data_IF_652436178068
#
_entry.id   IF_652436178068
#
_cell.length_a   1.000
_cell.length_b   1.000
_cell.length_c   1.000
_cell.angle_alpha   90.00
_cell.angle_beta   90.00
_cell.angle_gamma   90.00
#
_symmetry.space_group_name_H-M   'P 1'
#
loop_
_entity.id
_entity.type
_entity.pdbx_description
1 polymer ?
#
# COMPACT_ATOMS: atom_id res chain seq x y z
N UNK A 1 7.65 -8.34 -7.22
CA UNK A 1 8.04 -8.56 -6.05
C UNK A 1 7.14 -9.06 -5.19
N UNK A 2 7.80 -10.40 -4.35
CA UNK A 2 7.35 -10.93 -3.04
C UNK A 2 6.98 -10.76 -1.41
N UNK A 3 5.72 -10.52 -1.02
CA UNK A 3 6.38 -10.25 0.08
C UNK A 3 5.47 -10.93 1.19
N UNK A 4 6.31 -11.49 2.36
CA UNK A 4 5.20 -11.72 4.19
C UNK A 4 5.06 -11.00 4.53
N UNK A 5 3.28 -11.05 4.86
CA UNK A 5 2.54 -10.25 5.59
C UNK A 5 2.37 -11.52 7.37
N UNK A 6 2.45 -10.84 8.30
CA UNK A 6 2.01 -11.73 9.61
C UNK A 6 0.88 -10.59 9.65
N UNK A 7 -0.05 -11.15 10.61
CA UNK A 7 -0.99 -10.30 11.02
C UNK A 7 -1.07 -10.74 12.98
N UNK A 8 -1.29 -10.39 14.14
CA UNK A 8 -1.46 -10.75 14.63
C UNK A 8 -2.16 -9.68 15.73
N UNK A 9 -3.71 -10.33 16.07
CA UNK A 9 -4.73 -9.27 16.66
C UNK A 9 -3.99 -9.55 18.27
N UNK A 10 -3.72 -8.09 18.75
CA UNK A 10 -3.47 -7.96 20.76
C UNK A 10 -5.00 -7.84 21.15
N UNK A 11 -5.97 -7.12 20.66
CA UNK A 11 -7.06 -7.21 21.44
C UNK A 11 -8.34 -7.00 20.07
N UNK A 12 -9.10 -6.88 20.34
CA UNK A 12 -10.02 -6.88 19.43
C UNK A 12 -10.54 -5.36 18.39
N UNK A 13 -9.75 -4.25 18.76
CA UNK A 13 -9.44 -3.48 18.23
C UNK A 13 -7.84 -3.21 17.68
N UNK A 14 -6.92 -3.59 18.10
CA UNK A 14 -5.64 -3.91 18.05
C UNK A 14 -4.95 -4.74 17.11
N UNK A 15 -4.46 -4.30 16.29
CA UNK A 15 -3.57 -5.69 15.63
C UNK A 15 -1.90 -4.88 15.49
N UNK A 16 -1.02 -5.83 15.55
CA UNK A 16 0.31 -5.98 14.76
C UNK A 16 0.17 -6.27 13.39
N UNK A 17 1.14 -5.56 12.49
CA UNK A 17 1.87 -6.44 11.38
C UNK A 17 3.31 -6.27 11.20
N UNK A 18 3.74 -7.18 10.93
CA UNK A 18 4.98 -7.61 10.54
C UNK A 18 5.13 -8.11 8.19
N UNK A 19 5.54 -6.78 7.99
CA UNK A 19 5.52 -7.00 6.46
C UNK A 19 7.06 -6.99 6.30
N UNK A 20 7.57 -8.15 5.48
CA UNK A 20 8.88 -8.87 4.98
C UNK A 20 9.03 -9.05 3.62
N UNK A 21 10.21 -8.24 2.68
CA UNK A 21 10.31 -9.53 1.34
C UNK A 21 11.04 -10.67 1.34
N UNK A 22 10.64 -11.47 0.47
CA UNK A 22 11.29 -12.97 0.34
C UNK A 22 12.76 -13.28 0.26
N UNK A 23 13.06 -11.70 -0.32
CA UNK A 23 14.94 -11.83 -0.01
C UNK A 23 14.98 -10.28 0.18
N UNK A 24 16.19 -10.70 0.74
CA UNK A 24 16.82 -9.37 1.46
C UNK A 24 18.47 -9.71 0.98
N UNK A 25 18.55 -8.87 -0.60
CA UNK A 25 19.47 -9.03 -1.24
C UNK A 25 19.81 -7.06 -1.30
N UNK A 26 21.02 -7.31 -0.28
CA UNK A 26 21.59 -5.89 -0.11
C UNK A 26 22.30 -5.04 -1.92
N UNK A 27 21.60 -4.39 -2.65
CA UNK A 27 22.49 -4.36 -3.86
C UNK A 27 23.51 -3.11 -3.26
N UNK A 28 24.44 -3.35 -2.61
CA UNK A 28 25.56 -2.90 -2.44
C UNK A 28 26.48 -2.27 -3.88
N UNK A 29 26.33 -1.07 -4.32
CA UNK A 29 27.14 -0.57 -5.25
C UNK A 29 26.12 -0.71 -6.37
N UNK A 30 24.83 -0.89 -6.22
CA UNK A 30 23.95 -0.99 -7.68
C UNK A 30 24.39 0.82 -8.43
N UNK A 31 24.94 0.27 -9.86
CA UNK A 31 25.33 1.44 -10.39
C UNK A 31 24.27 2.96 -10.60
N UNK A 32 24.23 3.98 -9.79
CA UNK A 32 23.73 4.91 -10.22
C UNK A 32 23.03 4.96 -11.29
N UNK A 33 22.41 4.62 -11.98
CA UNK A 33 22.04 4.52 -13.44
C UNK A 33 20.38 5.53 -13.37
N UNK A 34 20.52 6.80 -13.67
CA UNK A 34 19.94 7.61 -14.63
C UNK A 34 18.25 6.73 -15.45
N UNK A 35 17.02 6.56 -14.46
CA UNK A 35 16.00 5.90 -15.36
C UNK A 35 15.86 4.62 -14.87
N UNK A 36 16.94 3.98 -13.88
CA UNK A 36 16.56 2.42 -13.73
C UNK A 36 15.48 2.25 -12.36
N UNK A 37 14.51 3.03 -12.48
CA UNK A 37 13.55 3.32 -11.40
C UNK A 37 12.78 1.70 -11.42
N UNK A 38 12.85 0.88 -12.65
CA UNK A 38 12.38 -0.93 -13.24
C UNK A 38 12.97 -2.07 -12.29
N UNK A 39 14.00 -1.46 -11.37
CA UNK A 39 14.03 -2.79 -10.45
C UNK A 39 13.61 -2.71 -9.53
N UNK A 40 12.77 -4.19 -9.61
CA UNK A 40 11.93 -4.34 -7.85
C UNK A 40 12.88 -3.89 -6.98
N UNK A 41 12.32 -3.11 -6.27
CA UNK A 41 12.75 -3.05 -4.72
C UNK A 41 12.61 -4.04 -4.05
N UNK A 42 13.77 -4.86 -3.10
CA UNK A 42 12.98 -5.85 -2.26
C UNK A 42 12.13 -5.21 -1.34
N UNK A 43 12.13 -4.38 -1.18
CA UNK A 43 11.17 -3.59 -0.23
C UNK A 43 11.64 -3.48 0.96
N UNK A 44 10.95 -3.16 1.74
CA UNK A 44 11.39 -2.61 2.86
C UNK A 44 10.70 -3.44 4.08
N UNK A 45 11.45 -3.57 5.15
CA UNK A 45 10.76 -4.59 6.25
C UNK A 45 9.90 -3.23 7.14
N UNK A 46 9.08 -4.04 7.43
CA UNK A 46 7.64 -2.81 7.78
C UNK A 46 6.89 -3.31 9.09
N UNK A 47 7.27 -2.81 10.38
CA UNK A 47 6.31 -3.09 11.62
C UNK A 47 5.36 -2.27 11.36
N UNK A 48 4.04 -2.74 11.73
CA UNK A 48 2.74 -1.84 11.62
C UNK A 48 1.87 -2.10 12.71
N UNK A 49 1.50 -0.99 13.50
CA UNK A 49 0.41 -1.03 14.44
C UNK A 49 -0.66 -0.06 13.85
N UNK A 50 -2.47 -1.26 13.80
CA UNK A 50 -3.58 -0.33 13.63
C UNK A 50 -4.05 -0.62 14.64
N UNK A 51 -5.00 0.55 14.59
CA UNK A 51 -5.85 0.78 16.03
C UNK A 51 -7.32 1.44 15.50
N UNK A 52 -8.38 0.22 15.61
CA UNK A 52 -9.77 0.46 15.41
C UNK A 52 -10.22 1.51 16.48
N UNK A 53 -10.12 3.04 15.95
CA UNK A 53 -10.95 3.97 17.01
C UNK A 53 -12.14 3.85 17.14
N UNK A 54 -12.90 3.78 16.52
CA UNK A 54 -14.44 3.88 16.44
C UNK A 54 -14.72 2.23 15.14
N UNK A 55 -15.83 2.16 15.84
CA UNK A 55 -16.57 0.57 15.37
C UNK A 55 -18.24 1.16 15.58
N UNK A 56 -19.06 0.97 14.85
CA UNK A 56 -20.38 1.04 15.02
C UNK A 56 -21.14 0.10 13.77
N UNK A 57 -21.91 -0.80 14.49
CA UNK A 57 -22.73 -1.77 13.88
C UNK A 57 -24.38 -1.15 13.62
N UNK A 58 -24.69 -0.99 12.74
CA UNK A 58 -26.23 -0.88 12.50
C UNK A 58 -26.95 -1.75 12.20
N UNK A 59 -26.88 -2.97 12.41
CA UNK A 59 -27.40 -4.42 11.99
C UNK A 59 -26.68 -5.36 11.65
N UNK A 60 -27.59 -6.36 11.05
CA UNK A 60 -26.93 -7.99 10.97
C UNK A 60 -25.71 -7.88 9.39
N UNK A 61 -24.37 -7.45 9.65
CA UNK A 61 -23.61 -7.74 8.68
C UNK A 61 -23.54 -6.10 8.16
N UNK A 62 -23.96 -5.08 8.96
CA UNK A 62 -23.31 -4.09 8.73
C UNK A 62 -22.53 -3.23 9.39
N UNK A 63 -21.73 -3.02 9.40
CA UNK A 63 -20.95 -1.97 9.95
C UNK A 63 -20.05 -0.68 9.12
N UNK A 64 -19.92 0.34 9.94
CA UNK A 64 -18.95 1.11 10.03
C UNK A 64 -17.57 1.48 10.80
N UNK A 65 -16.33 1.20 10.51
CA UNK A 65 -15.34 1.75 11.17
C UNK A 65 -14.36 2.52 10.53
N UNK A 66 -13.69 2.87 11.56
CA UNK A 66 -12.40 4.02 11.72
C UNK A 66 -11.33 3.27 12.17
N UNK A 67 -10.04 3.07 11.58
CA UNK A 67 -8.94 2.73 12.06
C UNK A 67 -7.33 3.55 11.77
N UNK A 68 -6.73 4.09 12.54
CA UNK A 68 -5.75 4.48 12.67
C UNK A 68 -4.29 3.63 12.30
N UNK A 69 -3.78 3.66 11.44
CA UNK A 69 -2.09 3.03 11.26
C UNK A 69 -1.18 4.07 11.41
N UNK A 70 -0.01 3.19 11.91
CA UNK A 70 1.13 3.70 12.40
C UNK A 70 1.97 2.64 11.84
N UNK A 71 3.26 3.06 11.12
CA UNK A 71 4.18 2.06 10.71
C UNK A 71 5.40 2.46 10.93
N UNK A 72 6.29 2.06 10.81
CA UNK A 72 8.01 2.05 10.73
C UNK A 72 8.22 1.30 9.62
N UNK A 73 9.60 1.44 8.97
CA UNK A 73 10.07 0.81 7.85
C UNK A 73 11.42 0.84 7.70
N UNK A 74 12.39 -0.17 7.83
CA UNK A 74 13.67 0.06 7.55
C UNK A 74 13.88 -0.62 5.63
N UNK A 75 14.67 0.11 5.23
CA UNK A 75 15.03 -0.46 3.74
C UNK A 75 16.11 -1.46 4.03
N UNK A 76 15.59 -2.44 2.96
CA UNK A 76 16.39 -3.59 2.46
C UNK A 76 17.46 -3.45 1.34
N UNK A 77 17.61 -2.20 0.86
CA UNK A 77 18.36 -1.46 0.05
C UNK A 77 18.94 0.01 0.34
N UNK A 78 19.93 0.10 0.04
CA UNK A 78 20.88 1.29 0.28
C UNK A 78 20.37 2.06 -0.62
N UNK A 79 20.20 1.90 -1.91
CA UNK A 79 19.93 2.83 -3.08
C UNK A 79 18.67 3.02 -3.74
N UNK A 80 17.73 3.42 -3.69
CA UNK A 80 16.26 3.47 -4.33
C UNK A 80 16.40 4.68 -5.19
N UNK A 81 16.22 4.40 -7.02
CA UNK A 81 16.59 5.55 -7.95
C UNK A 81 17.57 5.70 -7.59
N UNK A 82 18.09 6.99 -7.12
CA UNK A 82 19.16 7.51 -7.47
C UNK A 82 19.70 7.99 -6.23
N UNK A 83 18.45 7.76 -5.20
CA UNK A 83 18.73 8.37 -3.52
C UNK A 83 19.12 7.69 -2.68
N UNK A 84 20.02 7.84 -1.48
CA UNK A 84 20.42 6.82 -0.50
C UNK A 84 18.73 6.25 0.37
N UNK A 85 18.64 5.26 0.81
CA UNK A 85 17.20 5.26 1.68
C UNK A 85 17.40 5.27 2.94
N UNK A 86 17.15 5.97 3.95
CA UNK A 86 16.65 6.09 5.06
C UNK A 86 15.53 5.18 5.72
N UNK A 87 15.53 5.30 6.74
CA UNK A 87 14.09 4.65 7.35
C UNK A 87 12.92 5.21 6.85
N UNK A 88 11.74 4.85 7.71
CA UNK A 88 10.48 5.69 7.11
C UNK A 88 9.75 5.46 8.09
N UNK A 89 8.77 6.42 8.29
CA UNK A 89 7.56 5.89 9.50
C UNK A 89 6.20 6.86 8.82
N UNK A 90 5.04 6.05 8.87
CA UNK A 90 3.96 6.44 8.10
C UNK A 90 2.72 6.09 8.94
N UNK A 91 2.47 7.08 8.89
CA UNK A 91 0.81 7.54 9.88
C UNK A 91 -0.15 7.77 8.37
N UNK A 92 -1.51 6.90 8.74
CA UNK A 92 -2.57 7.06 7.91
C UNK A 92 -3.89 6.77 8.94
N UNK A 93 -5.30 6.46 8.17
CA UNK A 93 -6.31 6.48 8.66
C UNK A 93 -7.46 5.84 7.51
N UNK A 94 -8.12 4.65 8.03
CA UNK A 94 -8.58 4.08 7.09
C UNK A 94 -10.42 4.68 7.38
N UNK A 95 -11.12 4.71 7.01
CA UNK A 95 -12.22 4.56 7.31
C UNK A 95 -13.51 4.28 6.31
N UNK A 96 -14.91 3.70 6.98
CA UNK A 96 -15.36 3.31 5.38
C UNK A 96 -16.55 2.46 6.46
N UNK A 97 -17.79 1.81 5.22
CA UNK A 97 -19.18 1.34 5.73
C UNK A 97 -18.60 -0.72 5.07
N UNK A 98 -18.99 -1.31 5.26
CA UNK A 98 -18.98 -2.69 5.08
C UNK A 98 -20.32 -3.54 5.41
N UNK A 99 -21.25 -3.66 4.35
CA UNK A 99 -22.28 -4.57 4.41
C UNK A 99 -22.14 -5.81 3.95
N UNK A 100 -23.67 -6.66 3.41
CA UNK A 100 -23.17 -7.94 3.39
C UNK A 100 -22.90 -7.97 1.54
N UNK A 101 -23.53 -6.60 1.35
CA UNK A 101 -23.64 -6.14 -0.75
C UNK A 101 -22.54 -5.56 -0.74
N UNK A 102 -22.43 -4.56 -0.14
CA UNK A 102 -21.49 -2.76 -0.28
C UNK A 102 -20.70 -3.03 0.26
N UNK A 103 -19.38 -2.31 -0.03
CA UNK A 103 -18.69 -1.76 0.71
C UNK A 103 -17.99 -0.81 0.35
N UNK A 104 -17.71 0.41 1.24
CA UNK A 104 -17.10 1.80 0.68
C UNK A 104 -16.03 1.59 1.89
N UNK A 105 -14.92 2.36 1.30
CA UNK A 105 -13.64 2.79 2.18
C UNK A 105 -12.78 3.98 1.51
N UNK A 106 -12.16 4.63 2.47
CA UNK A 106 -11.90 5.71 2.06
C UNK A 106 -10.13 5.56 2.71
N UNK A 107 -9.20 5.99 2.79
CA UNK A 107 -8.06 6.52 2.87
C UNK A 107 -7.03 7.23 2.90
N UNK A 108 -5.94 7.16 3.44
CA UNK A 108 -5.20 8.72 3.43
C UNK A 108 -3.87 8.42 4.21
N UNK A 109 -2.83 8.83 3.94
CA UNK A 109 -2.12 8.87 4.81
C UNK A 109 -0.39 9.39 4.31
N UNK A 110 0.20 9.74 5.07
CA UNK A 110 1.62 10.59 4.97
C UNK A 110 2.90 9.97 4.99
N UNK A 111 3.71 9.12 4.18
CA UNK A 111 4.93 8.70 4.83
C UNK A 111 6.32 9.74 4.77
N UNK A 112 6.55 9.65 5.85
CA UNK A 112 7.88 10.19 5.75
C UNK A 112 9.57 9.73 5.99
N UNK A 113 10.42 9.82 4.82
CA UNK A 113 11.46 8.97 5.28
C UNK A 113 12.30 10.01 5.68
N UNK A 114 13.51 9.19 6.47
CA UNK A 114 14.41 9.70 7.34
C UNK A 114 15.86 10.22 6.28
N UNK A 115 16.22 10.97 6.64
CA UNK A 115 17.29 11.21 5.58
C UNK A 115 18.88 10.56 5.99
N UNK A 116 19.60 10.10 4.83
CA UNK A 116 20.57 9.40 5.18
C UNK A 116 21.62 9.63 4.26
N UNK A 117 23.09 9.57 4.30
CA UNK A 117 24.13 9.80 4.31
C UNK A 117 24.04 11.52 3.18
N UNK A 118 22.93 12.40 3.93
CA UNK A 118 22.37 14.03 3.09
C UNK A 118 21.86 14.08 2.05
N UNK A 119 21.13 12.60 1.85
CA UNK A 119 19.93 12.15 0.91
C UNK A 119 18.94 11.87 1.68
N UNK A 120 17.61 11.90 0.84
CA UNK A 120 16.48 11.84 1.33
C UNK A 120 15.86 11.71 0.33
N UNK A 121 14.45 10.21 0.47
CA UNK A 121 13.38 10.58 -0.51
C UNK A 121 12.63 11.38 -0.39
N UNK A 122 11.66 12.00 -1.21
CA UNK A 122 10.75 13.11 -1.07
C UNK A 122 9.50 12.19 -0.48
N UNK A 123 8.64 12.91 0.05
CA UNK A 123 7.63 12.28 1.63
C UNK A 123 6.41 12.04 0.62
N UNK A 124 5.45 11.11 1.15
CA UNK A 124 4.68 10.09 0.27
C UNK A 124 3.10 10.73 0.70
N UNK A 125 2.54 11.76 0.56
CA UNK A 125 1.19 11.99 0.90
C UNK A 125 0.10 11.06 -0.17
N UNK A 126 -0.59 10.31 0.63
CA UNK A 126 -1.29 9.80 -0.57
C UNK A 126 -2.70 9.53 0.22
N UNK A 127 -4.17 9.39 -0.98
CA UNK A 127 -5.45 9.00 -0.55
C UNK A 127 -6.30 8.30 -1.79
N UNK A 128 -6.70 7.26 -0.77
CA UNK A 128 -7.29 6.18 -1.51
C UNK A 128 -8.72 5.73 -1.37
N UNK A 129 -9.37 5.43 -2.03
CA UNK A 129 -10.74 4.96 -2.04
C UNK A 129 -11.21 3.96 -3.03
N UNK A 130 -12.34 2.74 -1.94
CA UNK A 130 -12.45 1.65 -2.47
C UNK A 130 -14.34 1.46 -2.24
N UNK A 131 -14.67 1.13 -3.88
CA UNK A 131 -16.18 0.90 -3.72
C UNK A 131 -16.17 -0.80 -4.38
N UNK A 132 -16.66 -1.60 -3.25
CA UNK A 132 -17.08 -3.13 -3.77
C UNK A 132 -18.17 -3.52 -3.37
N UNK A 133 -18.95 -4.38 -4.36
CA UNK A 133 -19.85 -5.25 -4.40
C UNK A 133 -19.62 -6.31 -4.34
N UNK A 134 -20.53 -7.46 -3.80
CA UNK A 134 -20.54 -8.92 -3.44
C UNK A 134 -22.03 -9.16 -4.45
N UNK A 135 -21.88 -9.63 -5.21
CA UNK A 135 -22.94 -10.31 -6.36
C UNK A 135 -23.87 -11.27 -5.76
N UNK A 136 -25.02 -11.00 -5.44
CA UNK A 136 -25.56 -12.33 -5.29
C UNK A 136 -25.79 -14.04 -5.49
N UNK A 137 -25.30 -13.63 -6.80
CA UNK A 137 -24.81 -15.28 -7.24
C UNK A 137 -23.64 -15.58 -6.92
N UNK A 138 -22.57 -14.65 -6.48
CA UNK A 138 -21.44 -15.33 -5.66
C UNK A 138 -20.96 -15.34 -4.36
N UNK A 139 -22.36 -15.20 -3.45
CA UNK A 139 -22.59 -15.07 -2.08
C UNK A 139 -22.61 -16.55 -1.54
N UNK A 140 -21.24 -16.95 -0.67
CA UNK A 140 -21.48 -18.17 -0.24
C UNK A 140 -21.17 -17.92 0.93
N UNK A 141 -21.74 -18.99 1.59
CA UNK A 141 -21.90 -19.49 3.42
C UNK A 141 -20.57 -19.65 3.70
N UNK A 142 -19.72 -19.60 4.57
CA UNK A 142 -18.62 -20.58 5.07
C UNK A 142 -18.91 -21.96 5.54
N UNK A 143 -17.95 -22.99 4.02
CA UNK A 143 -16.69 -23.01 3.83
C UNK A 143 -16.72 -22.24 2.54
N UNK A 144 -18.08 -22.22 1.71
CA UNK A 144 -18.11 -21.97 0.65
C UNK A 144 -17.12 -20.84 0.11
N UNK A 145 -17.71 -20.81 -1.63
CA UNK A 145 -16.51 -19.82 -2.29
C UNK A 145 -17.12 -18.53 -2.08
N UNK A 146 -17.11 -17.18 -1.81
CA UNK A 146 -17.37 -15.96 -1.89
C UNK A 146 -16.84 -14.91 -2.47
N UNK A 147 -17.17 -14.14 -3.35
CA UNK A 147 -16.77 -13.45 -4.44
C UNK A 147 -17.14 -11.83 -4.55
N UNK A 148 -15.95 -11.27 -4.05
CA UNK A 148 -16.37 -9.74 -4.16
C UNK A 148 -15.48 -9.08 -5.04
N UNK A 149 -16.29 -7.85 -5.83
CA UNK A 149 -15.63 -7.67 -7.06
C UNK A 149 -15.33 -5.87 -6.17
N UNK A 150 -14.51 -5.21 -6.98
CA UNK A 150 -14.35 -3.86 -6.27
C UNK A 150 -13.67 -3.09 -7.26
N UNK A 151 -13.87 -1.32 -7.55
CA UNK A 151 -12.88 -0.30 -7.81
C UNK A 151 -12.27 -0.02 -6.75
N UNK A 152 -10.98 0.02 -7.17
CA UNK A 152 -9.74 0.85 -5.95
C UNK A 152 -9.39 2.38 -7.06
N UNK A 153 -9.45 3.26 -6.24
CA UNK A 153 -8.51 4.67 -6.69
C UNK A 153 -7.68 4.90 -5.82
N UNK A 154 -6.11 4.97 -5.97
CA UNK A 154 -5.07 5.68 -5.18
C UNK A 154 -4.09 6.97 -5.87
N UNK A 155 -4.26 7.93 -5.37
CA UNK A 155 -3.79 9.21 -5.49
C UNK A 155 -2.53 9.43 -4.75
N UNK A 156 -1.30 9.58 -5.23
CA UNK A 156 0.36 9.53 -4.74
C UNK A 156 0.63 10.94 -4.59
N UNK A 157 0.92 11.45 -4.09
CA UNK A 157 1.50 13.04 -4.47
C UNK A 157 3.02 13.41 -3.98
N UNK A 158 3.69 12.21 -4.16
CA UNK A 158 5.60 12.41 -3.82
C UNK A 158 5.82 13.97 -4.04
N UNK A 159 6.85 14.32 -2.67
CA UNK A 159 7.66 15.06 -2.91
C UNK A 159 8.92 15.73 -3.55
N UNK A 160 9.27 16.38 -3.36
CA UNK A 160 10.91 16.44 -4.39
C UNK A 160 12.31 15.18 -3.38
N UNK A 161 12.96 14.85 -3.70
CA UNK A 161 14.26 13.89 -3.63
C UNK A 161 15.19 15.27 -2.46
N UNK A 162 15.68 14.72 -1.80
CA UNK A 162 17.00 15.53 -1.24
C UNK A 162 18.48 14.87 -2.11
N UNK A 163 19.04 15.17 -2.77
CA UNK A 163 20.10 14.21 -2.98
C UNK A 163 21.77 15.39 -2.81
N UNK A 164 22.54 14.88 -2.23
CA UNK A 164 23.87 16.11 -2.04
C UNK A 164 23.56 17.02 -0.72
N UNK A 165 22.23 16.92 -0.25
CA UNK A 165 22.06 18.23 0.50
C UNK A 165 21.28 19.20 -0.04
N UNK A 166 20.84 18.90 -1.05
CA UNK A 166 19.84 19.68 -2.02
C UNK A 166 18.56 18.85 -2.74
N UNK A 167 18.06 19.89 -2.85
CA UNK A 167 16.51 19.74 -3.72
C UNK A 167 17.05 19.16 -5.00
N UNK A 168 16.67 18.38 -4.97
CA UNK A 168 16.34 17.76 -6.88
C UNK A 168 15.34 18.03 -7.94
N UNK A 169 14.97 19.26 -8.22
CA UNK A 169 13.43 19.03 -8.68
C UNK A 169 12.95 18.26 -10.08
N UNK A 170 14.16 17.73 -10.63
CA UNK A 170 14.06 17.23 -12.03
C UNK A 170 13.43 15.81 -11.94
N UNK A 171 13.53 15.02 -10.86
CA UNK A 171 13.30 13.79 -10.74
C UNK A 171 12.29 13.12 -10.08
N UNK A 172 11.79 13.75 -9.05
CA UNK A 172 10.99 13.01 -7.53
C UNK A 172 9.60 13.57 -7.69
N UNK A 173 9.22 14.65 -8.67
CA UNK A 173 7.72 15.56 -7.99
C UNK A 173 6.85 14.52 -9.15
N UNK A 174 6.04 13.80 -8.94
CA UNK A 174 4.85 13.54 -9.92
C UNK A 174 3.71 13.44 -8.85
N UNK A 175 2.37 13.31 -9.31
CA UNK A 175 1.26 13.19 -9.03
C UNK A 175 0.61 12.38 -10.10
N UNK A 176 0.29 11.19 -9.37
CA UNK A 176 -0.41 10.07 -10.34
C UNK A 176 -1.57 9.68 -9.45
N UNK A 177 -2.69 9.66 -10.07
CA UNK A 177 -4.12 8.73 -9.87
C UNK A 177 -4.32 7.37 -10.53
N UNK A 178 -4.17 6.33 -10.00
CA UNK A 178 -4.55 5.45 -10.46
C UNK A 178 -5.66 5.12 -9.89
N UNK A 179 -6.39 4.14 -11.27
CA UNK A 179 -7.70 3.50 -10.69
C UNK A 179 -7.71 2.01 -11.53
N UNK A 180 -8.60 0.98 -10.72
CA UNK A 180 -8.44 -0.15 -11.31
C UNK A 180 -9.24 -1.26 -10.34
N UNK A 181 -9.91 -2.54 -11.25
CA UNK A 181 -10.26 -3.53 -10.34
C UNK A 181 -9.71 -3.89 -10.08
N UNK A 182 -10.15 -4.73 -9.01
CA UNK A 182 -9.79 -6.38 -8.09
C UNK A 182 -10.81 -6.65 -7.57
N UNK A 183 -10.54 -7.92 -7.41
CA UNK A 183 -11.47 -9.31 -6.91
C UNK A 183 -10.74 -9.71 -5.30
N UNK A 184 -11.85 -10.07 -5.14
CA UNK A 184 -11.43 -11.15 -2.96
C UNK A 184 -11.97 -12.30 -3.32
N UNK A 185 -11.51 -13.51 -3.96
CA UNK A 185 -12.02 -14.88 -3.00
C UNK A 185 -11.92 -15.38 -2.09
N UNK A 186 -12.96 -15.95 -1.57
CA UNK A 186 -12.91 -16.14 -0.03
C UNK A 186 -13.36 -17.57 -0.48
N UNK A 187 -12.22 -19.17 0.57
CA UNK A 187 -12.45 -20.18 0.86
C UNK A 187 -12.25 -21.04 1.90
N UNK A 188 -13.08 -21.04 2.56
CA UNK A 188 -12.84 -21.76 3.94
C UNK A 188 -11.97 -20.35 4.72
N UNK A 189 -10.36 -20.99 5.23
CA UNK A 189 -9.79 -20.54 6.10
C UNK A 189 -8.55 -19.14 4.79
N UNK A 190 -9.24 -19.78 3.39
CA UNK A 190 -8.13 -18.84 2.04
C UNK A 190 -8.79 -17.53 1.76
N UNK A 191 -7.63 -16.66 1.48
CA UNK A 191 -8.30 -15.77 0.57
C UNK A 191 -7.16 -15.62 -0.87
N UNK A 192 -8.18 -15.31 -1.68
CA UNK A 192 -6.65 -14.95 -2.57
C UNK A 192 -7.77 -13.18 -3.39
N UNK A 193 -6.12 -12.45 -3.20
CA UNK A 193 -7.23 -11.29 -4.25
C UNK A 193 -6.29 -10.80 -5.42
N UNK A 194 -6.90 -10.29 -6.24
CA UNK A 194 -5.99 -9.86 -7.76
C UNK A 194 -6.55 -8.56 -8.17
N UNK A 195 -5.89 -7.94 -8.30
CA UNK A 195 -6.19 -6.68 -8.42
C UNK A 195 -4.79 -5.92 -9.77
N UNK A 196 -5.32 -5.09 -10.19
CA UNK A 196 -4.59 -4.16 -11.39
C UNK A 196 -5.16 -2.59 -11.07
N UNK A 197 -4.57 -1.88 -11.00
CA UNK A 197 -4.24 -0.48 -11.34
C UNK A 197 -3.30 0.35 -12.59
N UNK A 198 -4.58 1.48 -12.70
CA UNK A 198 -3.73 1.67 -14.14
C UNK A 198 -3.90 3.56 -13.92
N UNK A 199 -2.78 4.07 -14.54
CA UNK A 199 -2.71 5.59 -14.12
C UNK A 199 -3.69 6.08 -15.46
N UNK A 200 -4.71 7.38 -14.65
CA UNK A 200 -6.02 8.22 -15.00
C UNK A 200 -5.14 9.51 -15.30
N UNK A 201 -4.03 9.88 -14.70
CA UNK A 201 -3.80 10.87 -14.30
C UNK A 201 -2.43 10.61 -13.68
N UNK A 202 -1.36 11.43 -14.68
CA UNK A 202 -0.10 11.43 -14.58
C UNK A 202 0.69 13.05 -14.81
N UNK A 203 0.90 13.87 -13.71
CA UNK A 203 1.86 14.82 -14.13
C UNK A 203 3.31 14.42 -13.43
N UNK A 204 4.00 14.54 -14.24
CA UNK A 204 5.12 13.72 -14.12
C UNK A 204 6.16 14.87 -14.52
N UNK A 205 7.50 15.18 -13.76
CA UNK A 205 8.78 15.89 -13.81
C UNK A 205 9.35 15.66 -15.50
N UNK A 206 10.14 15.97 -16.21
CA UNK A 206 10.46 15.31 -17.40
C UNK A 206 10.89 14.40 -17.73
N UNK A 207 12.00 14.33 -16.27
CA UNK A 207 12.84 12.78 -16.42
C UNK A 207 12.42 12.00 -15.78
N UNK A 208 10.53 12.25 -14.79
CA UNK A 208 10.27 11.01 -14.52
C UNK A 208 9.65 9.58 -15.34
N UNK A 209 9.80 8.63 -14.44
CA UNK A 209 9.46 7.27 -15.25
C UNK A 209 8.02 7.25 -15.71
N UNK A 210 7.11 7.23 -16.61
CA UNK A 210 5.95 6.97 -16.55
C UNK A 210 5.64 5.50 -16.71
N UNK A 211 4.46 5.30 -15.14
CA UNK A 211 4.10 4.30 -15.06
C UNK A 211 2.68 3.90 -15.96
N UNK A 212 2.51 2.39 -16.43
CA UNK A 212 1.45 2.18 -16.94
C UNK A 212 0.55 1.55 -16.64
N UNK A 213 0.97 0.25 -15.79
CA UNK A 213 0.58 0.03 -14.61
C UNK A 213 0.70 -0.60 -14.00
N UNK A 214 -0.04 -1.00 -12.39
CA UNK A 214 0.40 -1.53 -11.29
C UNK A 214 -0.72 -2.96 -10.72
N UNK A 215 -0.03 -4.20 -10.79
CA UNK A 215 -0.53 -4.97 -10.76
C UNK A 215 -0.47 -6.36 -9.48
N UNK A 216 -1.47 -6.41 -8.48
CA UNK A 216 -1.04 -7.22 -7.21
C UNK A 216 -1.63 -8.52 -7.49
N UNK A 217 -1.10 -9.64 -6.75
CA UNK A 217 -2.09 -11.07 -6.23
C UNK A 217 -1.17 -10.78 -4.81
N UNK A 218 -2.82 -11.23 -4.32
CA UNK A 218 -2.45 -11.63 -3.14
C UNK A 218 -3.16 -12.80 -2.26
N UNK A 219 -2.50 -13.98 -1.87
CA UNK A 219 -2.83 -15.24 -0.90
C UNK A 219 -2.70 -14.86 0.32
N UNK A 220 -3.60 -15.04 0.98
CA UNK A 220 -3.94 -15.30 2.67
C UNK A 220 -4.44 -16.21 2.84
N UNK A 221 -3.71 -16.97 4.30
CA UNK A 221 -4.84 -17.78 4.96
C UNK A 221 -4.42 -17.43 6.71
N UNK A 222 -5.93 -17.45 7.19
CA UNK A 222 -6.33 -16.92 8.40
C UNK A 222 -6.00 -18.46 9.61
N UNK A 223 -5.82 -17.75 10.76
CA UNK A 223 -5.35 -19.70 11.49
C UNK A 223 -6.33 -19.69 12.76
#
# INVERSE_FOLDING_TARGET
MLRYLFSYGITEDLQINLTTPTMIERLENAPRTRGNSNMPANGDIEASLWYRFFSNAFGVGKRFESTAILSFSTPTEDVRGQVNVGNSIHGGISTGYASRTWYVWLGGGYQYYFERNNEQLGDLPYASAVVGYRPDIFMGDYPKPDWRIFIESLAEFPGDNIFDGQMDFSDSRSTKVLVGPSFLGLYGPWGISIGGMFPVLQDLTPDAVKENYRLAINLSYWL
#
